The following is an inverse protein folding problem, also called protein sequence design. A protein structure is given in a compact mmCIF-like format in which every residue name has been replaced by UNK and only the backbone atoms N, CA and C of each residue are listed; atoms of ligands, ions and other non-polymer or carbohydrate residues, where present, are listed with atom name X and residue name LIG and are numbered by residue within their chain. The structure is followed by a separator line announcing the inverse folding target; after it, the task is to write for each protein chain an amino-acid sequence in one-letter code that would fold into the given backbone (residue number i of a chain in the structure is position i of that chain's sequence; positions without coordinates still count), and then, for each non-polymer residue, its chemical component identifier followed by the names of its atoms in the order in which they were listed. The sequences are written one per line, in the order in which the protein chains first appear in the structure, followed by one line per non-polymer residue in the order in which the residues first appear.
data_IF_750917369405
#
_entry.id   IF_750917369405
#
_cell.length_a   1.000
_cell.length_b   1.000
_cell.length_c   1.000
_cell.angle_alpha   90.00
_cell.angle_beta   90.00
_cell.angle_gamma   90.00
#
_symmetry.space_group_name_H-M   'P 1'
#
loop_
_entity.id
_entity.type
_entity.pdbx_description
1 polymer ?
#
# COMPACT_ATOMS: atom_id res chain seq x y z
N UNK A 1 -10.58 30.32 3.60
CA UNK A 1 -9.91 29.34 2.48
C UNK A 1 -8.83 28.97 3.44
N UNK A 2 -8.07 27.98 3.90
CA UNK A 2 -7.19 27.38 4.79
C UNK A 2 -5.99 27.33 3.80
N UNK A 3 -5.01 28.25 3.78
CA UNK A 3 -3.46 27.60 3.08
C UNK A 3 -2.71 26.79 3.21
N UNK A 4 -2.73 26.31 4.72
CA UNK A 4 -1.94 25.44 4.98
C UNK A 4 -2.46 23.94 5.03
N UNK A 5 -3.88 23.98 4.54
CA UNK A 5 -4.44 22.44 4.01
C UNK A 5 -4.24 22.02 2.92
N UNK A 6 -3.98 23.40 1.72
CA UNK A 6 -4.13 23.46 0.25
C UNK A 6 -2.68 23.02 0.17
N UNK A 7 -1.91 23.99 1.01
CA UNK A 7 -0.52 23.45 0.71
C UNK A 7 0.13 22.03 1.09
N UNK A 8 -0.18 21.38 2.03
CA UNK A 8 -0.35 19.64 2.31
C UNK A 8 -1.03 19.27 1.42
N UNK A 9 -2.01 19.02 1.17
CA UNK A 9 -2.80 18.69 -0.10
C UNK A 9 -1.67 18.41 -1.36
N UNK A 10 -1.64 19.71 -1.57
CA UNK A 10 -0.73 19.84 -2.88
C UNK A 10 1.16 18.81 -2.54
N UNK A 11 1.26 19.05 -1.69
CA UNK A 11 2.55 18.28 -1.05
C UNK A 11 2.38 16.49 -1.21
N UNK A 12 1.30 16.20 -0.42
CA UNK A 12 0.11 14.99 -0.49
C UNK A 12 0.33 14.34 -2.02
N UNK A 13 -0.30 15.22 -3.02
CA UNK A 13 -0.29 14.86 -4.28
C UNK A 13 1.34 14.47 -5.06
N UNK A 14 1.79 15.53 -4.47
CA UNK A 14 3.61 15.36 -4.63
C UNK A 14 3.99 13.74 -4.60
N UNK A 15 3.36 13.24 -3.58
CA UNK A 15 3.97 12.03 -2.25
C UNK A 15 3.26 11.05 -3.46
N UNK A 16 2.17 10.88 -3.79
CA UNK A 16 1.36 9.84 -4.27
C UNK A 16 2.43 9.93 -5.78
N UNK A 17 2.47 10.86 -6.51
CA UNK A 17 3.08 10.85 -7.98
C UNK A 17 4.30 10.12 -7.96
N UNK A 18 5.02 10.10 -6.49
CA UNK A 18 6.02 9.21 -6.65
C UNK A 18 6.04 7.79 -5.96
N UNK A 19 5.04 7.45 -5.50
CA UNK A 19 4.21 6.29 -4.95
C UNK A 19 3.95 4.94 -6.30
N UNK A 20 2.97 6.00 -6.90
CA UNK A 20 2.65 5.64 -8.24
C UNK A 20 3.51 5.18 -8.91
N UNK A 21 4.62 5.13 -9.07
CA UNK A 21 6.00 5.01 -10.06
C UNK A 21 6.32 3.70 -10.04
N UNK A 22 5.95 3.33 -11.65
CA UNK A 22 6.79 1.82 -11.87
C UNK A 22 7.22 1.50 -13.01
N UNK A 23 8.03 0.38 -13.05
CA UNK A 23 8.43 0.02 -14.50
C UNK A 23 9.96 1.06 -14.74
N UNK A 24 11.00 1.50 -13.83
CA UNK A 24 11.16 2.49 -13.99
C UNK A 24 12.56 1.71 -14.06
N UNK A 25 13.70 2.14 -14.85
CA UNK A 25 15.08 1.38 -14.60
C UNK A 25 15.97 2.28 -13.91
N UNK A 26 16.74 1.54 -13.29
CA UNK A 26 18.11 2.44 -12.13
C UNK A 26 18.49 3.37 -12.37
N UNK A 27 18.64 3.86 -13.97
CA UNK A 27 19.52 5.39 -14.19
C UNK A 27 18.23 5.89 -13.55
N UNK A 28 17.09 5.99 -13.90
CA UNK A 28 16.02 6.90 -14.00
C UNK A 28 15.37 7.23 -11.89
N UNK A 29 15.39 5.66 -11.68
CA UNK A 29 15.23 6.29 -10.30
C UNK A 29 16.21 6.74 -9.61
N UNK A 30 17.75 6.74 -9.79
CA UNK A 30 18.85 7.46 -8.93
C UNK A 30 18.38 8.87 -9.22
N UNK A 31 18.08 9.61 -10.34
CA UNK A 31 17.69 11.23 -10.82
C UNK A 31 16.37 10.75 -10.10
N UNK A 32 15.47 10.53 -9.33
CA UNK A 32 14.44 10.75 -8.87
C UNK A 32 14.77 10.65 -7.46
N UNK A 33 15.14 10.10 -6.58
CA UNK A 33 15.48 9.57 -5.33
C UNK A 33 15.88 10.63 -4.70
N UNK A 34 16.85 11.46 -5.43
CA UNK A 34 16.88 13.15 -4.61
C UNK A 34 15.49 13.85 -4.14
N UNK A 35 14.87 14.14 -5.56
CA UNK A 35 13.60 14.97 -5.36
C UNK A 35 12.72 13.88 -4.63
N UNK A 36 12.41 12.63 -4.38
CA UNK A 36 12.03 11.98 -3.22
C UNK A 36 12.18 12.18 -2.18
N UNK A 37 13.87 12.70 -1.56
CA UNK A 37 14.50 12.75 -0.29
C UNK A 37 13.82 14.12 -0.14
N UNK A 38 13.70 15.11 -0.91
CA UNK A 38 13.82 16.35 -0.66
C UNK A 38 12.21 16.75 -0.33
N UNK A 39 11.52 16.19 -0.73
CA UNK A 39 10.25 16.37 0.05
C UNK A 39 9.57 15.63 0.72
N UNK A 40 10.51 14.75 1.22
CA UNK A 40 10.61 13.74 3.26
C UNK A 40 10.70 14.98 3.62
N UNK A 41 12.11 15.50 3.48
CA UNK A 41 12.54 16.63 4.31
C UNK A 41 12.02 17.83 4.43
N UNK A 42 10.94 18.19 3.45
CA UNK A 42 9.65 19.20 3.61
C UNK A 42 8.78 18.88 4.67
N UNK A 43 8.42 17.43 4.50
CA UNK A 43 7.10 16.71 5.53
C UNK A 43 7.48 16.52 6.97
N UNK A 44 9.09 16.53 7.03
CA UNK A 44 9.54 16.42 8.11
C UNK A 44 9.45 17.93 9.28
N UNK A 45 9.25 18.77 8.27
CA UNK A 45 9.28 20.21 8.45
C UNK A 45 8.17 20.97 8.59
N UNK A 46 7.38 19.94 8.69
CA UNK A 46 5.56 20.47 8.60
C UNK A 46 4.94 19.69 9.71
N UNK A 47 3.40 20.18 9.99
CA UNK A 47 3.09 18.90 11.13
C UNK A 47 2.87 17.44 10.43
N UNK A 48 3.14 17.29 9.21
CA UNK A 48 3.25 15.69 8.75
C UNK A 48 4.99 15.45 8.89
N UNK A 49 5.15 15.56 10.21
CA UNK A 49 6.53 15.27 10.75
C UNK A 49 6.49 13.64 11.41
N UNK A 50 5.58 12.84 11.61
CA UNK A 50 5.39 11.62 11.74
C UNK A 50 4.98 10.63 10.40
N UNK A 51 4.54 11.04 9.26
CA UNK A 51 4.35 10.47 8.10
C UNK A 51 5.98 10.96 7.66
N UNK A 52 6.58 11.96 7.48
CA UNK A 52 8.16 11.92 7.18
C UNK A 52 9.06 10.45 7.95
N UNK A 53 8.83 10.36 8.78
CA UNK A 53 9.32 9.25 9.83
C UNK A 53 9.12 8.09 9.01
N UNK A 54 7.56 7.94 8.91
CA UNK A 54 7.10 6.85 8.61
C UNK A 54 7.38 6.25 6.80
N UNK A 55 7.90 7.13 6.15
CA UNK A 55 8.81 7.36 4.59
C UNK A 55 10.12 7.04 4.67
N UNK A 56 10.20 7.35 5.78
CA UNK A 56 12.05 7.25 5.81
C UNK A 56 12.08 5.70 6.37
N UNK A 57 11.43 5.09 7.14
CA UNK A 57 11.92 3.92 7.17
C UNK A 57 11.45 2.84 6.74
N UNK A 58 10.71 3.24 5.91
CA UNK A 58 10.01 2.33 4.88
C UNK A 58 10.93 2.36 3.14
N UNK A 59 12.00 3.84 3.46
CA UNK A 59 12.31 3.97 1.85
C UNK A 59 13.15 3.39 1.05
N UNK A 60 13.22 2.19 1.45
CA UNK A 60 14.09 0.91 0.53
C UNK A 60 12.63 -0.13 0.24
N UNK A 61 12.00 -0.42 0.84
CA UNK A 61 10.59 -0.97 -0.01
C UNK A 61 9.93 -0.19 -1.09
N UNK A 62 9.79 1.41 -0.48
CA UNK A 62 9.37 2.33 -1.34
C UNK A 62 9.94 2.54 -2.95
N UNK A 63 11.23 2.78 -2.97
CA UNK A 63 12.01 2.69 -4.34
C UNK A 63 12.41 1.09 -4.77
N UNK A 64 12.17 0.43 -3.77
CA UNK A 64 11.85 -1.26 -5.04
C UNK A 64 10.84 -1.07 -5.62
N UNK A 65 9.80 -0.28 -4.92
CA UNK A 65 8.73 -0.46 -6.14
C UNK A 65 8.35 -0.31 -6.79
N UNK A 66 9.26 0.83 -7.42
CA UNK A 66 9.25 1.27 -8.65
C UNK A 66 10.28 0.83 -9.73
N UNK A 67 10.35 -0.27 -9.08
CA UNK A 67 11.03 -1.61 -9.92
C UNK A 67 9.60 -2.34 -10.71
N UNK A 68 8.85 -2.33 -9.87
CA UNK A 68 8.16 -3.09 -9.98
C UNK A 68 6.52 -2.79 -10.53
N UNK A 69 5.67 -3.96 -11.14
CA UNK A 69 4.30 -3.39 -11.24
C UNK A 69 3.04 -4.22 -10.82
N UNK A 70 3.86 -4.58 -9.69
CA UNK A 70 3.11 -5.44 -8.60
C UNK A 70 1.71 -4.35 -7.88
N UNK A 71 0.69 -4.58 -7.74
CA UNK A 71 -0.91 -3.35 -7.21
C UNK A 71 -0.58 -4.53 -5.68
N UNK A 72 -1.04 -3.73 -4.65
CA UNK A 72 -1.72 -4.62 -3.47
C UNK A 72 -3.22 -5.08 -4.01
N UNK A 73 -3.90 -5.05 -5.29
CA UNK A 73 -5.48 -4.97 -5.02
C UNK A 73 -5.34 -6.78 -5.19
N UNK A 74 -4.67 -7.45 -5.20
CA UNK A 74 -5.02 -8.99 -5.23
C UNK A 74 -4.95 -9.12 -2.95
N UNK A 75 -4.40 -8.86 -2.57
CA UNK A 75 -4.00 -8.69 -1.09
C UNK A 75 -5.25 -7.72 -0.85
N UNK A 76 -5.56 -6.68 -1.09
CA UNK A 76 -6.87 -6.15 -0.97
C UNK A 76 -7.96 -6.41 -0.85
N UNK A 77 -8.55 -7.63 -2.54
CA UNK A 77 -9.28 -8.14 -2.72
C UNK A 77 -9.41 -9.50 -1.34
N UNK A 78 -8.43 -10.41 -1.56
CA UNK A 78 -8.37 -11.04 -0.40
C UNK A 78 -8.96 -10.80 1.13
N UNK A 79 -8.44 -9.59 1.58
CA UNK A 79 -8.91 -9.06 2.89
C UNK A 79 -10.85 -8.97 2.87
N UNK A 80 -10.87 -7.99 1.61
CA UNK A 80 -12.18 -7.29 1.67
C UNK A 80 -13.17 -8.59 1.39
N UNK A 81 -12.96 -9.97 1.01
CA UNK A 81 -13.34 -11.32 0.94
C UNK A 81 -13.40 -12.09 2.21
N UNK A 82 -12.30 -11.82 3.26
CA UNK A 82 -11.84 -12.46 4.86
C UNK A 82 -13.16 -11.88 5.55
N UNK A 83 -13.24 -9.63 5.21
CA UNK A 83 -14.22 -9.28 5.96
C UNK A 83 -15.66 -9.49 5.77
N UNK A 84 -15.71 -9.53 4.60
CA UNK A 84 -17.62 -10.11 4.23
C UNK A 84 -17.86 -11.74 4.79
N UNK A 85 -16.77 -12.47 4.71
CA UNK A 85 -16.75 -13.53 5.72
C UNK A 85 -16.96 -13.34 6.92
N UNK A 86 -16.26 -13.17 7.55
CA UNK A 86 -16.53 -12.51 9.41
C UNK A 86 -17.74 -11.68 9.47
N UNK A 87 -18.64 -10.76 8.42
CA UNK A 87 -19.39 -9.97 8.66
C UNK A 87 -21.20 -10.42 8.04
N UNK A 88 -20.99 -11.90 7.70
CA UNK A 88 -22.22 -12.60 7.09
C UNK A 88 -22.14 -13.60 8.24
N UNK A 89 -21.44 -13.97 8.94
CA UNK A 89 -20.98 -15.01 9.75
C UNK A 89 -21.52 -14.21 11.58
N UNK A 90 -21.52 -12.76 11.25
CA UNK A 90 -21.89 -11.88 12.98
C UNK A 90 -20.75 -12.44 13.75
N UNK A 91 -19.32 -12.78 13.22
CA UNK A 91 -18.18 -13.10 13.81
C UNK A 91 -17.75 -14.83 13.69
N UNK A 92 -16.68 -15.01 14.22
CA UNK A 92 -16.50 -16.18 14.18
C UNK A 92 -15.58 -16.14 15.95
N UNK A 93 -16.62 -17.30 16.50
CA UNK A 93 -15.96 -17.46 17.92
C UNK A 93 -14.49 -18.43 17.83
N UNK A 94 -14.88 -19.50 16.41
CA UNK A 94 -13.41 -20.47 16.68
C UNK A 94 -12.99 -19.86 15.38
N UNK A 95 -11.77 -19.73 15.96
CA UNK A 95 -10.45 -19.40 14.33
C UNK A 95 -10.18 -20.71 13.29
N UNK A 96 -10.61 -21.64 14.27
CA UNK A 96 -10.51 -22.99 12.79
C UNK A 96 -11.67 -22.77 12.08
N UNK A 97 -12.68 -22.32 12.50
CA UNK A 97 -14.10 -22.07 11.54
C UNK A 97 -14.03 -20.88 10.36
N UNK A 98 -13.36 -20.06 10.95
CA UNK A 98 -12.88 -18.60 10.18
C UNK A 98 -11.91 -19.33 9.28
N UNK A 99 -10.88 -19.87 9.39
CA UNK A 99 -9.71 -20.74 8.64
C UNK A 99 -10.27 -21.59 7.78
N UNK A 100 -11.18 -22.56 7.87
CA UNK A 100 -11.45 -23.12 7.20
C UNK A 100 -12.08 -22.40 5.95
N UNK A 101 -13.31 -21.33 6.15
CA UNK A 101 -13.83 -20.74 5.34
C UNK A 101 -13.08 -19.66 4.42
N UNK A 102 -12.16 -19.01 4.84
CA UNK A 102 -11.11 -18.66 4.18
C UNK A 102 -9.86 -19.27 3.50
N UNK A 103 -9.97 -20.65 3.85
CA UNK A 103 -9.18 -21.53 2.70
C UNK A 103 -9.85 -21.62 1.82
N UNK A 104 -11.57 -22.10 1.73
CA UNK A 104 -12.25 -22.61 0.99
C UNK A 104 -12.78 -21.40 0.12
N UNK A 105 -12.60 -20.00 0.21
CA UNK A 105 -13.11 -19.04 -0.26
C UNK A 105 -11.96 -18.32 -1.15
N UNK A 106 -10.98 -18.08 -0.19
CA UNK A 106 -9.92 -17.40 -0.56
C UNK A 106 -8.06 -18.49 -1.21
N UNK A 107 -8.68 -19.68 -1.08
CA UNK A 107 -7.86 -20.57 -1.77
C UNK A 107 -7.93 -21.22 -2.84
N UNK A 108 -9.67 -20.74 -3.44
CA UNK A 108 -10.12 -21.71 -4.44
C UNK A 108 -9.79 -21.30 -5.85
N UNK A 109 -9.17 -21.94 -6.76
CA UNK A 109 -8.84 -21.11 -8.03
C UNK A 109 -9.85 -21.78 -9.00
N UNK A 110 -10.88 -22.57 -8.54
CA UNK A 110 -11.92 -22.79 -10.11
C UNK A 110 -11.08 -23.95 -10.64
N UNK A 111 -10.26 -25.29 -10.34
CA UNK A 111 -9.87 -25.94 -10.97
C UNK A 111 -9.95 -27.30 -10.12
N UNK A 112 -10.50 -28.29 -10.70
CA UNK A 112 -11.13 -29.60 -9.63
C UNK A 112 -10.23 -30.40 -10.80
N UNK A 113 -8.81 -30.16 -9.91
CA UNK A 113 -8.42 -31.87 -10.39
C UNK A 113 -8.99 -32.77 -9.65
N UNK A 114 -9.86 -33.53 -10.73
CA UNK A 114 -10.05 -34.53 -10.13
C UNK A 114 -8.42 -35.91 -10.73
N UNK A 115 -7.92 -35.92 -9.21
CA UNK A 115 -7.01 -37.04 -9.62
C UNK A 115 -7.72 -38.27 -9.65
#
# INVERSE_FOLDING_TARGET
MFPVLEALYVAKQRLMRFLLLKTLKAKRAKQLLPKFLALIRQFEQSPAKVLAATLTSWLEPIVRMWRFTKSNGITEGFHTKMEMLSRRAYGFRNFENYRMRVLALCGWSGVINRV
#
